data_IF_799380693273
#
_entry.id   IF_799380693273
#
_cell.length_a   1.000
_cell.length_b   1.000
_cell.length_c   1.000
_cell.angle_alpha   90.00
_cell.angle_beta   90.00
_cell.angle_gamma   90.00
#
_symmetry.space_group_name_H-M   'P 1'
#
loop_
_entity.id
_entity.type
_entity.pdbx_description
1 polymer ?
#
# COMPACT_ATOMS: atom_id res chain seq x y z
N UNK A 1 31.87 43.74 45.58
CA UNK A 1 32.44 42.40 45.20
C UNK A 1 31.81 41.93 44.10
N UNK A 2 31.72 42.09 43.18
CA UNK A 2 30.61 40.73 41.96
C UNK A 2 31.51 39.83 41.72
N UNK A 3 31.01 38.50 42.18
CA UNK A 3 31.78 37.12 41.81
C UNK A 3 31.01 37.09 40.11
N UNK A 4 31.83 37.22 39.19
CA UNK A 4 31.63 37.10 37.72
C UNK A 4 31.56 35.12 37.22
N UNK A 5 30.08 34.51 37.91
CA UNK A 5 29.70 33.67 36.99
C UNK A 5 30.04 33.44 35.75
N UNK A 6 31.31 32.53 35.66
CA UNK A 6 31.13 32.59 33.75
C UNK A 6 30.44 30.94 33.73
N UNK A 7 29.56 31.62 32.80
CA UNK A 7 28.41 30.86 32.19
C UNK A 7 29.32 29.92 31.57
N UNK A 8 29.09 28.03 31.41
CA UNK A 8 29.52 27.04 30.96
C UNK A 8 29.08 27.04 29.40
N UNK A 9 29.47 27.56 28.15
CA UNK A 9 29.03 27.11 26.84
C UNK A 9 29.36 25.59 26.97
N UNK A 10 28.09 24.92 26.88
CA UNK A 10 27.86 23.67 26.56
C UNK A 10 27.44 23.76 25.29
N UNK A 11 28.56 23.14 24.14
CA UNK A 11 28.47 22.90 23.01
C UNK A 11 27.36 22.44 22.57
N UNK A 12 25.94 23.00 22.43
CA UNK A 12 24.91 22.04 21.45
C UNK A 12 25.57 21.72 19.92
N UNK A 13 26.60 21.33 19.15
CA UNK A 13 26.51 21.03 17.87
C UNK A 13 25.18 20.30 17.41
N UNK A 14 24.76 21.23 17.25
CA UNK A 14 23.29 20.92 16.16
C UNK A 14 24.00 20.73 15.16
N UNK A 15 23.70 19.30 14.77
CA UNK A 15 23.14 19.02 13.64
C UNK A 15 23.34 19.47 12.21
N UNK A 16 23.65 20.11 11.15
CA UNK A 16 22.99 21.04 10.83
C UNK A 16 21.72 20.35 10.56
N UNK A 17 20.68 20.96 10.04
CA UNK A 17 18.76 21.08 9.48
C UNK A 17 19.38 20.69 8.52
N UNK A 18 19.39 19.66 8.23
CA UNK A 18 19.08 18.68 6.92
C UNK A 18 18.25 19.01 6.36
N UNK A 19 17.85 20.03 4.96
CA UNK A 19 17.29 20.54 4.44
C UNK A 19 15.98 19.16 3.74
N UNK A 20 14.95 19.35 3.42
CA UNK A 20 14.25 18.52 2.76
C UNK A 20 14.68 17.74 1.56
N UNK A 21 15.26 18.94 0.72
CA UNK A 21 15.83 18.26 -0.80
C UNK A 21 17.37 17.40 -0.47
N UNK A 22 18.01 18.09 0.52
CA UNK A 22 18.83 16.66 0.69
C UNK A 22 18.96 15.73 1.20
N UNK A 23 17.97 15.68 1.95
CA UNK A 23 17.73 13.97 2.94
C UNK A 23 17.00 13.61 1.89
N UNK A 24 16.15 14.14 0.82
CA UNK A 24 15.39 12.67 -0.44
C UNK A 24 16.67 12.66 -0.93
N UNK A 25 17.30 13.70 -1.71
CA UNK A 25 18.63 13.19 -2.42
C UNK A 25 19.53 12.21 -1.80
N UNK A 26 19.73 12.09 -0.64
CA UNK A 26 20.70 10.93 -0.19
C UNK A 26 19.56 9.36 -0.10
N UNK A 27 18.19 9.81 -0.13
CA UNK A 27 17.97 8.55 0.24
C UNK A 27 17.71 8.24 -1.48
N UNK A 28 17.46 9.07 -2.36
CA UNK A 28 17.78 8.90 -3.56
C UNK A 28 18.69 7.84 -4.35
N UNK A 29 19.82 8.24 -3.29
CA UNK A 29 21.28 7.76 -3.92
C UNK A 29 21.36 6.18 -3.35
N UNK A 30 20.59 6.41 -2.25
CA UNK A 30 20.64 4.58 -1.90
C UNK A 30 19.82 3.87 -2.46
N UNK A 31 18.47 4.18 -3.13
CA UNK A 31 17.38 3.95 -3.43
C UNK A 31 18.02 3.04 -5.02
N UNK A 32 19.17 3.75 -5.45
CA UNK A 32 20.38 3.28 -6.53
C UNK A 32 21.26 2.95 -6.40
N UNK A 33 21.50 2.53 -5.35
CA UNK A 33 22.80 1.38 -5.06
C UNK A 33 22.93 -0.09 -5.80
N UNK A 34 23.65 -0.34 -5.68
CA UNK A 34 23.51 -1.83 -6.56
C UNK A 34 23.63 -3.01 -5.43
N UNK A 35 23.21 -2.76 -4.44
CA UNK A 35 23.37 -3.49 -2.93
C UNK A 35 22.10 -3.28 -2.11
N UNK A 36 21.15 -4.39 -2.13
CA UNK A 36 19.64 -4.46 -1.70
C UNK A 36 19.38 -3.90 -0.27
N UNK A 37 20.41 -3.94 0.54
CA UNK A 37 21.00 -3.68 2.21
C UNK A 37 20.74 -2.14 1.54
N UNK A 38 21.60 -1.54 0.92
CA UNK A 38 21.38 0.29 1.46
C UNK A 38 20.07 0.35 0.88
N UNK A 39 20.08 -0.28 -0.35
CA UNK A 39 18.28 0.19 -0.96
C UNK A 39 17.01 -0.02 0.15
N UNK A 40 17.29 -1.19 0.84
CA UNK A 40 16.26 -1.32 1.86
C UNK A 40 16.31 -0.49 3.35
N UNK A 41 17.59 -0.25 3.44
CA UNK A 41 17.75 1.11 4.52
C UNK A 41 17.12 2.52 4.16
N UNK A 42 17.53 2.63 2.75
CA UNK A 42 16.89 4.12 2.45
C UNK A 42 15.29 4.05 2.37
N UNK A 43 14.44 2.53 1.88
CA UNK A 43 13.67 2.50 1.69
C UNK A 43 12.96 2.94 3.03
N UNK A 44 12.80 2.39 4.24
CA UNK A 44 12.48 2.49 5.39
C UNK A 44 12.68 3.82 6.19
N UNK A 45 13.38 4.43 5.77
CA UNK A 45 13.87 5.79 6.18
C UNK A 45 12.45 7.23 4.92
N UNK A 46 11.87 6.77 4.37
CA UNK A 46 10.87 7.57 3.62
C UNK A 46 9.52 7.80 4.92
N UNK A 47 8.93 6.96 6.02
CA UNK A 47 7.76 7.33 6.44
C UNK A 47 8.35 8.11 7.41
N UNK A 48 9.69 8.24 8.08
CA UNK A 48 9.81 9.73 9.28
C UNK A 48 9.78 10.57 8.10
N UNK A 49 10.65 10.81 7.26
CA UNK A 49 10.82 11.51 6.46
C UNK A 49 9.35 12.21 5.62
N UNK A 50 8.13 11.62 5.98
CA UNK A 50 6.79 12.36 5.40
C UNK A 50 6.38 12.88 6.55
N UNK A 51 6.24 12.37 7.67
CA UNK A 51 6.82 13.04 8.66
C UNK A 51 6.84 14.13 9.00
N UNK A 52 7.85 14.28 9.10
CA UNK A 52 8.83 15.76 9.08
C UNK A 52 8.78 16.67 8.33
N UNK A 53 8.73 15.96 6.86
CA UNK A 53 8.20 17.26 5.42
C UNK A 53 6.95 16.87 4.60
N UNK A 54 5.57 17.12 5.50
CA UNK A 54 4.72 16.46 5.04
C UNK A 54 4.15 17.66 3.86
N UNK A 55 5.04 18.03 3.24
CA UNK A 55 4.73 18.90 1.37
C UNK A 55 4.66 17.52 0.36
N UNK A 56 3.51 18.24 -0.48
CA UNK A 56 3.14 17.18 -1.73
C UNK A 56 4.03 16.95 -2.92
N UNK A 57 4.71 18.08 -2.78
CA UNK A 57 5.97 18.01 -3.86
C UNK A 57 6.95 16.70 -3.52
N UNK A 58 7.38 16.75 -2.26
CA UNK A 58 8.47 15.96 -1.84
C UNK A 58 7.64 14.40 -1.82
N UNK A 59 6.40 14.50 -1.26
CA UNK A 59 5.47 13.05 -1.15
C UNK A 59 5.73 12.32 -2.46
N UNK A 60 4.71 13.05 -3.79
CA UNK A 60 4.67 12.58 -4.63
C UNK A 60 6.17 12.51 -5.29
N UNK A 61 7.21 12.82 -5.20
CA UNK A 61 8.42 12.90 -5.75
C UNK A 61 9.08 11.29 -5.44
N UNK A 62 8.46 11.15 -4.24
CA UNK A 62 9.04 9.88 -3.07
C UNK A 62 8.54 8.70 -3.55
N UNK A 63 7.12 8.69 -3.76
CA UNK A 63 6.33 7.69 -3.76
C UNK A 63 6.55 7.38 -5.44
N UNK A 64 6.98 8.20 -6.56
CA UNK A 64 7.62 7.95 -8.06
C UNK A 64 8.99 7.27 -8.25
N UNK A 65 9.59 7.13 -7.03
CA UNK A 65 10.71 6.81 -7.30
C UNK A 65 10.73 5.31 -6.41
N UNK A 66 9.96 5.33 -5.31
CA UNK A 66 9.76 3.83 -4.52
C UNK A 66 8.71 3.47 -5.43
N UNK A 67 8.34 3.79 -6.88
CA UNK A 67 7.48 3.00 -7.26
C UNK A 67 8.36 2.28 -8.65
N UNK A 68 9.18 3.39 -9.11
CA UNK A 68 10.22 2.37 -9.77
C UNK A 68 10.91 1.49 -9.11
N UNK A 69 11.38 1.54 -7.65
CA UNK A 69 11.69 0.82 -6.90
C UNK A 69 11.37 -0.77 -7.13
N UNK A 70 9.48 -0.52 -7.11
CA UNK A 70 8.69 -1.88 -6.64
C UNK A 70 9.12 -2.41 -8.14
N UNK A 71 8.33 -1.29 -9.44
CA UNK A 71 8.81 -1.97 -10.48
C UNK A 71 9.92 -3.48 -10.67
N UNK A 72 10.85 -2.68 -10.97
CA UNK A 72 12.65 -3.42 -11.33
C UNK A 72 12.87 -4.10 -9.86
N UNK A 73 12.36 -4.12 -9.20
CA UNK A 73 13.05 -4.56 -7.77
C UNK A 73 13.33 -5.83 -7.59
N UNK A 74 13.40 -6.89 -6.54
CA UNK A 74 13.07 -8.32 -5.93
C UNK A 74 11.82 -7.98 -4.86
N UNK A 75 10.97 -9.22 -4.73
CA UNK A 75 9.84 -9.44 -4.04
C UNK A 75 10.21 -8.72 -2.17
N UNK A 76 11.84 -8.40 -2.03
CA UNK A 76 12.39 -8.40 -0.89
C UNK A 76 11.99 -6.87 -0.69
N UNK A 77 12.30 -5.71 -1.25
CA UNK A 77 11.99 -4.39 -1.73
C UNK A 77 10.72 -4.09 -2.14
N UNK A 78 9.65 -4.60 -3.06
CA UNK A 78 8.08 -4.67 -2.89
C UNK A 78 7.86 -4.70 -1.49
N UNK A 79 8.03 -5.59 -0.98
CA UNK A 79 7.49 -5.98 0.70
C UNK A 79 7.36 -4.71 1.31
N UNK A 80 9.04 -4.04 1.29
CA UNK A 80 9.18 -2.78 1.86
C UNK A 80 8.77 -1.08 1.33
N UNK A 81 8.08 -1.53 -0.09
CA UNK A 81 7.35 -0.49 -0.72
C UNK A 81 5.96 -0.42 -0.12
N UNK A 82 5.51 -1.99 -0.20
CA UNK A 82 4.53 -1.89 0.00
C UNK A 82 4.24 -1.51 1.89
N UNK A 83 5.48 -1.68 2.88
CA UNK A 83 5.26 -1.31 4.09
C UNK A 83 5.36 0.31 4.49
N UNK A 84 6.01 1.10 3.31
CA UNK A 84 5.94 2.07 3.51
C UNK A 84 4.46 3.00 2.81
N UNK A 85 3.96 2.19 1.96
CA UNK A 85 2.42 3.04 1.74
C UNK A 85 1.60 2.49 2.64
N UNK A 86 1.61 1.48 3.64
CA UNK A 86 1.16 1.26 5.12
C UNK A 86 0.97 2.27 5.65
N UNK A 87 2.28 2.25 6.03
CA UNK A 87 2.76 3.02 7.39
C UNK A 87 2.49 4.99 7.00
N UNK A 88 2.35 5.36 5.89
CA UNK A 88 2.48 6.41 5.03
C UNK A 88 0.71 6.87 5.01
N UNK A 89 -0.19 5.96 5.20
CA UNK A 89 -1.46 5.87 5.01
C UNK A 89 -2.03 7.42 4.77
N UNK A 90 -1.44 8.11 6.22
CA UNK A 90 -2.52 9.75 6.00
C UNK A 90 -1.72 10.49 4.77
N UNK A 91 -0.92 10.37 3.77
CA UNK A 91 0.17 10.73 3.46
C UNK A 91 -0.19 10.58 1.44
N UNK A 92 -0.95 9.80 1.48
CA UNK A 92 -1.62 9.09 -0.02
C UNK A 92 -2.47 9.93 -0.64
N UNK A 93 -3.04 11.20 -0.22
CA UNK A 93 -3.52 11.58 -0.81
C UNK A 93 -2.80 13.03 -0.99
N UNK A 94 -1.55 13.30 -0.84
CA UNK A 94 -0.77 13.92 -1.52
C UNK A 94 0.28 12.99 -2.63
N UNK A 95 -0.31 12.16 -3.12
CA UNK A 95 0.55 11.78 -4.45
C UNK A 95 -0.04 12.59 -5.75
N UNK A 96 0.37 13.59 -6.59
CA UNK A 96 -0.32 14.40 -7.64
C UNK A 96 -0.07 13.26 -8.77
N UNK A 97 0.74 12.67 -9.48
CA UNK A 97 1.09 11.92 -10.31
C UNK A 97 0.31 10.10 -10.16
N UNK A 98 -0.21 10.35 -9.26
CA UNK A 98 -1.25 9.11 -9.44
C UNK A 98 -1.36 7.97 -10.35
N UNK A 99 -1.78 8.55 -11.72
CA UNK A 99 -1.46 7.66 -12.55
C UNK A 99 -0.06 6.70 -13.18
N UNK A 100 1.07 7.88 -12.59
CA UNK A 100 2.09 7.16 -13.22
C UNK A 100 2.71 6.45 -11.72
N UNK A 101 2.58 6.51 -10.40
CA UNK A 101 2.14 5.21 -9.87
C UNK A 101 1.93 4.27 -9.54
N UNK A 102 0.26 4.03 -10.17
CA UNK A 102 -0.26 2.78 -10.29
C UNK A 102 0.46 2.12 -11.61
N UNK A 103 0.66 2.82 -12.50
CA UNK A 103 1.15 2.58 -14.22
C UNK A 103 2.30 1.42 -13.52
N UNK A 104 3.13 1.92 -12.93
CA UNK A 104 4.16 1.48 -12.18
C UNK A 104 4.09 0.23 -11.23
N UNK A 105 3.40 0.55 -10.06
CA UNK A 105 3.34 -0.99 -9.44
C UNK A 105 2.40 -1.86 -10.23
N UNK A 106 1.00 -1.42 -10.87
CA UNK A 106 0.79 -2.13 -11.56
C UNK A 106 1.34 -3.37 -12.77
N UNK A 107 2.46 -2.89 -13.16
CA UNK A 107 3.03 -3.79 -14.22
C UNK A 107 3.99 -4.78 -13.79
N UNK A 108 3.68 -4.99 -12.50
CA UNK A 108 4.08 -6.18 -11.77
C UNK A 108 3.21 -7.35 -11.70
N UNK A 109 1.57 -7.03 -11.92
CA UNK A 109 0.98 -7.87 -12.00
C UNK A 109 0.88 -9.04 -12.75
N UNK A 110 1.60 -8.99 -13.21
CA UNK A 110 1.66 -9.96 -14.83
C UNK A 110 2.84 -10.48 -14.45
N UNK A 111 4.13 -10.63 -13.53
CA UNK A 111 4.51 -11.39 -13.04
C UNK A 111 4.35 -13.22 -13.05
N UNK A 112 4.90 -14.00 -13.56
CA UNK A 112 4.94 -15.46 -13.10
C UNK A 112 5.08 -15.87 -11.56
N UNK A 113 5.98 -14.86 -10.80
CA UNK A 113 5.93 -15.36 -9.17
C UNK A 113 4.62 -14.65 -8.93
N UNK A 114 3.95 -15.30 -8.16
CA UNK A 114 2.57 -15.42 -7.20
C UNK A 114 2.94 -14.52 -5.79
N UNK A 115 4.08 -14.33 -5.29
CA UNK A 115 4.75 -13.43 -4.22
C UNK A 115 4.78 -12.22 -4.80
N UNK A 116 4.98 -11.84 -6.02
CA UNK A 116 4.89 -10.20 -6.80
C UNK A 116 3.85 -9.86 -6.84
N UNK A 117 3.31 -11.01 -7.82
CA UNK A 117 1.87 -10.56 -7.96
C UNK A 117 0.95 -10.20 -6.58
N UNK A 118 1.28 -10.78 -5.57
CA UNK A 118 0.83 -10.60 -4.24
C UNK A 118 1.14 -9.27 -3.97
N UNK A 119 2.10 -9.33 -3.30
CA UNK A 119 2.74 -8.11 -3.15
C UNK A 119 2.10 -6.72 -4.04
N UNK A 120 1.90 -6.93 -5.05
CA UNK A 120 1.38 -6.05 -5.82
C UNK A 120 -0.09 -5.73 -5.79
N UNK A 121 -1.06 -6.70 -5.13
CA UNK A 121 -2.76 -6.67 -5.07
C UNK A 121 -2.70 -6.13 -3.52
N UNK A 122 -1.53 -6.22 -2.31
CA UNK A 122 -1.57 -5.37 -1.25
C UNK A 122 -1.10 -4.38 -1.01
N UNK A 123 -0.42 -3.80 -2.06
CA UNK A 123 0.18 -2.20 -2.35
C UNK A 123 -0.80 -1.57 -3.45
N UNK A 124 -1.32 -1.82 -4.17
CA UNK A 124 -2.89 -1.30 -4.86
C UNK A 124 -3.97 -1.53 -3.30
N UNK A 125 -4.03 -2.23 -2.47
CA UNK A 125 -5.38 -2.44 -1.45
C UNK A 125 -4.58 -1.11 -0.86
N UNK A 126 -3.38 -1.39 -0.26
CA UNK A 126 -3.37 -0.04 0.51
C UNK A 126 -3.09 0.97 0.20
N UNK A 127 -3.71 1.46 -1.33
CA UNK A 127 -3.83 2.63 -2.04
C UNK A 127 -4.86 2.94 -2.20
N UNK A 128 -6.41 2.43 -2.01
CA UNK A 128 -7.45 2.16 -2.28
C UNK A 128 -8.50 3.47 -1.72
N UNK A 129 -8.33 4.31 -0.70
CA UNK A 129 -8.59 5.36 -0.99
C UNK A 129 -7.92 6.76 -2.19
N UNK A 130 -7.03 6.11 -2.55
CA UNK A 130 -6.50 7.61 -3.97
C UNK A 130 -6.91 7.02 -5.22
N UNK A 131 -7.79 5.47 -5.00
CA UNK A 131 -7.52 4.89 -6.34
C UNK A 131 -9.15 4.16 -6.59
N UNK A 132 -9.99 4.77 -5.89
CA UNK A 132 -11.10 3.77 -5.91
C UNK A 132 -12.00 3.40 -7.08
N UNK A 133 -11.76 3.83 -8.25
CA UNK A 133 -12.71 3.50 -9.54
C UNK A 133 -11.64 3.01 -10.75
N UNK A 134 -10.47 2.34 -10.57
CA UNK A 134 -9.74 1.60 -11.17
C UNK A 134 -9.88 0.44 -11.95
N UNK A 135 -10.98 0.50 -12.68
CA UNK A 135 -11.14 -0.43 -13.58
C UNK A 135 -10.36 -1.99 -13.85
N UNK A 136 -9.37 -1.73 -14.36
CA UNK A 136 -8.11 -2.70 -14.05
C UNK A 136 -7.54 -3.33 -13.05
N UNK A 137 -7.62 -2.50 -11.81
CA UNK A 137 -7.43 -2.86 -10.20
C UNK A 137 -8.30 -3.91 -10.18
N UNK A 138 -9.96 -3.61 -10.35
CA UNK A 138 -10.59 -3.84 -10.10
C UNK A 138 -11.20 -5.77 -10.62
N UNK A 139 -10.46 -5.65 -12.05
CA UNK A 139 -10.21 -6.71 -12.46
C UNK A 139 -9.42 -7.66 -12.54
N UNK A 140 -8.52 -7.36 -11.68
CA UNK A 140 -7.00 -8.22 -11.42
C UNK A 140 -7.53 -8.95 -9.54
N UNK A 141 -7.86 -7.93 -8.82
CA UNK A 141 -8.54 -8.29 -7.70
C UNK A 141 -9.39 -9.46 -7.74
N UNK A 142 -10.31 -9.06 -8.98
CA UNK A 142 -11.30 -10.68 -8.98
C UNK A 142 -11.16 -11.54 -9.32
N UNK A 143 -9.96 -11.51 -10.93
CA UNK A 143 -9.39 -12.65 -10.99
C UNK A 143 -8.45 -13.19 -10.15
N UNK A 144 -7.43 -12.47 -9.38
CA UNK A 144 -6.49 -13.30 -8.27
C UNK A 144 -7.47 -13.87 -7.14
N UNK A 145 -9.02 -13.81 -7.30
CA UNK A 145 -9.29 -14.53 -5.97
C UNK A 145 -9.80 -15.97 -6.44
N UNK A 146 -9.22 -16.02 -8.08
CA UNK A 146 -8.81 -17.64 -8.76
C UNK A 146 -8.26 -18.23 -8.56
N UNK A 147 -7.21 -17.52 -8.58
CA UNK A 147 -5.58 -17.78 -8.29
C UNK A 147 -5.68 -19.63 -7.43
N UNK A 148 -4.57 -20.56 -7.83
CA UNK A 148 -4.13 -21.57 -7.33
C UNK A 148 -3.67 -21.07 -6.42
N UNK A 149 -2.97 -20.26 -6.45
CA UNK A 149 -1.83 -19.72 -5.25
C UNK A 149 -2.39 -19.19 -4.14
N UNK A 150 -2.07 -19.51 -3.09
CA UNK A 150 -2.48 -19.10 -1.97
C UNK A 150 -2.21 -17.94 -1.31
N UNK A 151 -1.25 -17.41 -1.88
CA UNK A 151 -0.51 -16.26 -1.42
C UNK A 151 -0.73 -15.11 -2.32
N UNK A 152 -1.22 -15.61 -3.32
CA UNK A 152 -2.17 -14.32 -4.36
C UNK A 152 -3.32 -14.15 -3.79
N UNK A 153 -4.19 -15.34 -3.39
CA UNK A 153 -5.35 -15.38 -3.10
C UNK A 153 -5.90 -14.37 -1.51
N UNK A 154 -4.83 -14.52 -0.43
CA UNK A 154 -4.73 -14.07 0.27
C UNK A 154 -4.98 -12.80 0.28
N UNK A 155 -3.95 -12.42 -0.75
CA UNK A 155 -3.59 -10.80 -0.94
C UNK A 155 -4.71 -10.02 -2.08
N UNK A 156 -5.18 -11.10 -3.00
CA UNK A 156 -6.51 -10.66 -3.36
C UNK A 156 -7.79 -10.51 -2.56
N UNK A 157 -7.63 -11.34 -1.23
CA UNK A 157 -8.50 -11.03 0.07
C UNK A 157 -8.56 -9.94 0.63
N UNK A 158 -7.23 -9.46 1.01
CA UNK A 158 -7.16 -8.02 1.61
C UNK A 158 -7.44 -7.17 0.29
N UNK A 159 -7.16 -6.79 -0.86
CA UNK A 159 -7.33 -6.15 -1.51
C UNK A 159 -8.68 -5.58 -1.91
N UNK A 160 -8.98 -6.41 -2.10
CA UNK A 160 -10.85 -6.98 -1.97
C UNK A 160 -11.65 -6.29 -0.83
N UNK A 161 -11.19 -6.15 0.22
CA UNK A 161 -11.99 -5.51 1.68
C UNK A 161 -11.13 -4.25 1.57
N UNK A 162 -10.46 -3.73 0.98
CA UNK A 162 -9.51 -2.39 1.28
C UNK A 162 -10.42 -1.42 0.06
N UNK A 163 -10.83 -1.98 -1.01
CA UNK A 163 -11.59 -1.56 -2.21
C UNK A 163 -13.06 -1.19 -1.42
N UNK A 164 -13.75 -2.60 -1.39
CA UNK A 164 -15.06 -2.38 -1.21
C UNK A 164 -15.45 -1.51 -0.65
N UNK A 165 -14.51 -1.38 0.65
CA UNK A 165 -14.95 -0.25 1.93
C UNK A 165 -14.64 1.25 1.15
N UNK A 166 -14.28 1.56 -0.41
CA UNK A 166 -13.72 2.82 -0.88
C UNK A 166 -14.62 3.06 -1.88
N UNK A 167 -14.93 2.06 -2.73
CA UNK A 167 -15.76 2.08 -4.04
C UNK A 167 -17.35 1.06 -3.91
N UNK A 168 -17.86 1.89 -3.96
CA UNK A 168 -19.29 1.14 -4.17
C UNK A 168 -19.46 0.19 -5.46
N UNK A 169 -19.30 1.10 -6.49
CA UNK A 169 -19.16 0.11 -7.66
C UNK A 169 -18.50 -1.39 -7.51
N UNK A 170 -17.44 -1.18 -7.27
CA UNK A 170 -15.81 -2.30 -6.79
C UNK A 170 -17.05 -2.79 -5.82
N UNK A 171 -17.73 -2.91 -4.68
CA UNK A 171 -18.21 -3.82 -3.58
C UNK A 171 -19.86 -4.13 -4.01
N UNK A 172 -20.06 -3.82 -5.02
CA UNK A 172 -21.79 -4.41 -5.63
C UNK A 172 -21.13 -5.22 -6.70
N UNK A 173 -19.95 -5.46 -7.33
CA UNK A 173 -19.90 -5.93 -8.70
C UNK A 173 -19.15 -7.24 -7.87
N UNK A 174 -18.11 -7.23 -6.63
CA UNK A 174 -17.94 -8.31 -5.58
C UNK A 174 -18.86 -9.01 -4.96
N UNK A 175 -20.08 -8.67 -4.73
CA UNK A 175 -20.58 -9.34 -3.50
C UNK A 175 -21.26 -10.75 -4.34
N UNK A 176 -21.89 -10.68 -5.59
CA UNK A 176 -21.59 -12.38 -5.35
C UNK A 176 -20.34 -13.34 -5.54
N UNK A 177 -19.31 -12.67 -5.70
CA UNK A 177 -17.74 -13.40 -6.19
C UNK A 177 -17.68 -13.94 -4.54
N UNK A 178 -17.87 -13.20 -3.60
CA UNK A 178 -17.37 -13.43 -2.77
C UNK A 178 -18.87 -14.51 -1.89
N UNK A 179 -19.61 -14.01 -1.93
CA UNK A 179 -21.29 -14.95 -1.71
C UNK A 179 -20.51 -16.56 -1.99
N UNK A 180 -20.15 -16.86 -3.25
CA UNK A 180 -19.94 -18.01 -3.92
C UNK A 180 -18.29 -18.57 -3.19
N UNK A 181 -17.83 -17.53 -3.52
CA UNK A 181 -16.69 -18.40 -2.52
C UNK A 181 -17.12 -18.76 -0.82
N UNK A 182 -18.10 -17.83 -0.08
CA UNK A 182 -18.36 -18.36 1.53
C UNK A 182 -18.90 -19.83 1.26
N UNK A 183 -20.24 -19.67 -0.13
CA UNK A 183 -20.77 -21.26 0.31
C UNK A 183 -19.61 -22.36 0.11
N UNK A 184 -19.42 -21.97 -1.27
CA UNK A 184 -18.07 -22.91 -1.70
C UNK A 184 -17.50 -24.03 -1.31
N UNK A 185 -17.63 -25.41 -1.04
CA UNK A 185 -17.00 -26.34 -0.12
C UNK A 185 -15.23 -26.15 -0.47
N UNK A 186 -14.87 -25.72 -1.67
CA UNK A 186 -13.43 -25.97 -2.38
C UNK A 186 -13.15 -24.62 -1.85
N UNK A 187 -13.31 -23.38 -0.85
CA UNK A 187 -12.65 -22.69 -0.13
C UNK A 187 -12.27 -23.07 1.22
N UNK A 188 -11.49 -23.49 1.54
CA UNK A 188 -10.77 -23.42 2.91
C UNK A 188 -11.79 -22.77 4.17
N UNK A 189 -11.94 -23.63 5.31
CA UNK A 189 -12.60 -22.58 6.54
C UNK A 189 -12.14 -20.90 6.79
N UNK A 190 -10.40 -21.66 7.15
CA UNK A 190 -10.20 -20.07 7.21
C UNK A 190 -9.98 -18.95 6.10
N UNK A 191 -9.49 -18.89 4.76
CA UNK A 191 -10.44 -18.30 4.22
C UNK A 191 -11.77 -17.86 3.85
N UNK A 192 -12.67 -18.63 4.36
CA UNK A 192 -13.95 -17.98 4.16
C UNK A 192 -14.18 -17.34 5.66
N UNK A 193 -13.07 -17.14 6.58
CA UNK A 193 -13.30 -16.54 7.90
C UNK A 193 -12.47 -15.09 7.09
N UNK A 194 -11.55 -14.90 6.54
CA UNK A 194 -11.33 -13.66 5.86
C UNK A 194 -11.96 -13.31 5.13
N UNK A 195 -12.98 -13.67 3.89
CA UNK A 195 -14.15 -13.17 2.91
C UNK A 195 -15.03 -12.70 3.74
N UNK A 196 -15.93 -13.27 4.87
CA UNK A 196 -16.63 -12.52 5.48
C UNK A 196 -16.70 -10.95 5.60
N UNK A 197 -15.79 -10.46 6.85
CA UNK A 197 -15.86 -9.15 7.05
C UNK A 197 -16.15 -8.12 5.66
N UNK A 198 -15.66 -8.62 4.26
CA UNK A 198 -15.83 -7.82 3.09
C UNK A 198 -17.43 -7.49 2.77
N UNK A 199 -17.93 -8.83 3.01
CA UNK A 199 -19.84 -8.65 3.03
C UNK A 199 -20.41 -7.15 4.24
N UNK A 200 -19.63 -6.33 5.04
CA UNK A 200 -19.66 -5.16 5.69
C UNK A 200 -20.11 -3.99 5.10
N UNK A 201 -19.32 -4.25 3.90
CA UNK A 201 -19.31 -3.05 3.07
C UNK A 201 -20.13 -2.98 1.83
N UNK A 202 -21.49 -4.46 1.84
CA UNK A 202 -22.54 -4.33 0.64
C UNK A 202 -23.18 -4.17 1.29
N UNK A 203 -23.68 -2.77 2.15
CA UNK A 203 -24.55 -2.00 2.35
C UNK A 203 -25.23 -0.43 1.10
N UNK A 204 -24.64 -0.91 0.31
CA UNK A 204 -24.74 0.59 -1.14
C UNK A 204 -26.09 0.12 -1.62
N UNK A 205 -26.73 -0.60 -1.45
CA UNK A 205 -27.78 -0.87 -2.46
C UNK A 205 -28.77 -2.30 -1.57
N UNK A 206 -30.39 -2.17 -1.77
CA UNK A 206 -31.41 -2.98 -1.35
C UNK A 206 -30.67 -4.14 -1.77
N UNK A 207 -30.17 -4.74 -3.54
CA UNK A 207 -29.84 -6.09 -3.42
C UNK A 207 -29.17 -6.62 -3.08
N UNK A 208 -27.85 -6.29 -3.03
CA UNK A 208 -26.61 -6.74 -2.19
C UNK A 208 -26.84 -6.39 -0.84
N UNK A 209 -27.50 -5.91 -0.15
CA UNK A 209 -27.85 -6.19 1.45
C UNK A 209 -28.87 -7.43 1.63
N UNK A 210 -29.74 -7.30 0.97
CA UNK A 210 -30.52 -8.64 1.46
C UNK A 210 -29.77 -10.02 0.70
N UNK A 211 -29.07 -10.16 -0.23
CA UNK A 211 -28.16 -11.03 -0.55
C UNK A 211 -27.33 -11.56 0.85
N UNK A 212 -26.49 -10.67 1.38
CA UNK A 212 -25.82 -10.62 2.24
C UNK A 212 -26.58 -11.09 3.71
N UNK A 213 -27.56 -10.15 4.14
CA UNK A 213 -28.88 -10.88 5.05
C UNK A 213 -28.98 -12.27 4.97
N UNK A 214 -29.39 -12.95 3.85
CA UNK A 214 -30.02 -14.11 3.54
C UNK A 214 -28.80 -15.01 3.33
N UNK A 215 -27.07 -14.52 2.91
CA UNK A 215 -26.11 -15.54 3.40
C UNK A 215 -25.41 -15.24 4.91
N UNK A 216 -25.37 -14.66 5.80
CA UNK A 216 -25.40 -14.72 6.84
C UNK A 216 -26.38 -15.26 8.07
N UNK A 217 -27.35 -15.81 7.49
CA UNK A 217 -28.57 -16.35 8.38
C UNK A 217 -28.49 -17.76 8.16
#
# INVERSE_FOLDING_TARGET
MSVRFRSFSDGGLGEPEQDANSALTELDKGLRSGRVGEQCEAIVRFPPLFEKYPFPILINSSFLKLADVFRVGNNFLRLWVLRVCQQSEKHLDKILNVDEFVRRVFSVIHSNDPVARALTLRTLGSVAGIIPERQQVHHSIRRSLDSHDTVEVEAAVYAAMQFAAQSKSFAVSMCNKISHMIQGLATPAHMKLQLIPILQHMHHDTSTAAMVRQLCT
#
